data_IF_528040445560
#
_entry.id   IF_528040445560
#
_cell.length_a   1.000
_cell.length_b   1.000
_cell.length_c   1.000
_cell.angle_alpha   90.00
_cell.angle_beta   90.00
_cell.angle_gamma   90.00
#
_symmetry.space_group_name_H-M   'P 1'
#
loop_
_entity.id
_entity.type
_entity.pdbx_description
1 polymer ?
#
# COMPACT_ATOMS: atom_id res chain seq x y z
N UNK A 1 4.20 -10.01 -3.09
CA UNK A 1 4.59 -9.42 -4.20
C UNK A 1 5.09 -9.65 -5.69
N UNK A 2 6.36 -9.72 -5.18
CA UNK A 2 7.65 -9.99 -6.56
C UNK A 2 6.92 -11.66 -6.85
N UNK A 3 6.98 -12.41 -5.68
CA UNK A 3 6.55 -13.67 -6.00
C UNK A 3 5.24 -14.33 -6.55
N UNK A 4 4.38 -12.97 -6.70
CA UNK A 4 2.89 -13.02 -7.44
C UNK A 4 2.90 -12.89 -8.86
N UNK A 5 3.82 -12.20 -8.73
CA UNK A 5 4.50 -11.25 -10.16
C UNK A 5 4.67 -12.52 -11.12
N UNK A 6 5.93 -13.29 -10.44
CA UNK A 6 6.52 -14.40 -11.02
C UNK A 6 5.38 -15.90 -11.13
N UNK A 7 4.80 -15.95 -10.48
CA UNK A 7 3.32 -16.69 -10.64
C UNK A 7 2.69 -16.65 -11.83
N UNK A 8 2.40 -14.90 -11.96
CA UNK A 8 1.69 -15.40 -13.13
C UNK A 8 2.20 -15.17 -14.67
N UNK A 9 3.92 -15.27 -14.60
CA UNK A 9 4.51 -14.77 -15.69
C UNK A 9 5.05 -16.69 -16.06
N UNK A 10 4.78 -17.64 -14.74
CA UNK A 10 4.56 -19.02 -14.89
C UNK A 10 3.49 -19.51 -15.55
N UNK A 11 2.33 -18.44 -15.30
CA UNK A 11 0.70 -19.44 -15.32
C UNK A 11 1.03 -18.89 -17.15
N UNK A 12 1.06 -17.66 -17.31
CA UNK A 12 1.29 -17.18 -18.76
C UNK A 12 2.15 -17.80 -19.81
N UNK A 13 3.63 -18.28 -19.27
CA UNK A 13 3.79 -19.30 -20.03
C UNK A 13 3.43 -20.39 -20.28
N UNK A 14 2.53 -21.31 -19.24
CA UNK A 14 2.07 -22.66 -19.33
C UNK A 14 1.02 -22.39 -19.97
N UNK A 15 0.19 -21.43 -20.07
CA UNK A 15 -0.89 -21.24 -21.13
C UNK A 15 -0.82 -21.02 -22.63
N UNK A 16 0.22 -20.44 -22.72
CA UNK A 16 0.80 -20.49 -23.88
C UNK A 16 1.43 -21.92 -24.79
N UNK A 17 2.38 -22.84 -23.86
CA UNK A 17 2.85 -24.17 -24.45
C UNK A 17 1.09 -24.86 -24.37
N UNK A 18 0.18 -25.12 -23.52
CA UNK A 18 -1.14 -25.44 -23.94
C UNK A 18 -1.43 -25.06 -25.20
N UNK A 19 -1.50 -24.01 -25.54
CA UNK A 19 -2.16 -23.29 -27.17
C UNK A 19 -1.20 -24.21 -27.76
N UNK A 20 0.14 -24.00 -28.18
CA UNK A 20 1.01 -24.66 -28.98
C UNK A 20 0.78 -26.14 -29.35
N UNK A 21 0.30 -26.87 -27.68
CA UNK A 21 0.09 -28.40 -27.90
C UNK A 21 -1.04 -28.61 -28.12
N UNK A 22 -2.26 -27.76 -27.96
CA UNK A 22 -3.51 -28.09 -28.46
C UNK A 22 -3.62 -27.52 -29.91
N UNK A 23 -3.08 -26.85 -30.81
CA UNK A 23 -2.62 -26.72 -31.86
C UNK A 23 -2.17 -28.00 -32.82
N UNK A 24 -0.67 -28.41 -32.19
CA UNK A 24 -0.57 -29.61 -32.86
C UNK A 24 -1.30 -31.29 -32.87
N UNK A 25 -1.80 -30.82 -31.85
CA UNK A 25 -3.20 -31.94 -31.87
C UNK A 25 -4.06 -31.64 -32.76
N UNK A 26 -4.57 -30.73 -33.51
CA UNK A 26 -5.22 -30.32 -33.86
C UNK A 26 -4.87 -30.43 -35.30
N UNK A 27 -3.70 -30.88 -35.87
CA UNK A 27 -2.92 -31.05 -36.95
C UNK A 27 -3.27 -32.91 -37.05
N UNK A 28 -2.62 -33.23 -36.11
CA UNK A 28 -2.71 -35.14 -35.99
C UNK A 28 -4.50 -35.34 -35.98
N UNK A 29 -5.45 -34.65 -35.41
CA UNK A 29 -6.54 -35.38 -35.66
C UNK A 29 -7.09 -34.86 -36.69
N UNK A 30 -6.52 -34.16 -37.29
CA UNK A 30 -7.08 -33.27 -39.34
C UNK A 30 -6.49 -34.81 -39.95
N UNK A 31 -4.86 -35.44 -39.44
CA UNK A 31 -4.58 -36.38 -40.30
C UNK A 31 -5.67 -37.63 -40.24
N UNK A 32 -5.73 -37.85 -39.08
CA UNK A 32 -6.49 -39.54 -38.76
C UNK A 32 -7.97 -39.34 -39.40
N UNK A 33 -8.35 -38.05 -39.65
CA UNK A 33 -9.91 -37.66 -40.26
C UNK A 33 -9.55 -37.88 -41.77
N UNK A 34 -8.44 -37.63 -42.51
CA UNK A 34 -8.31 -38.09 -43.66
C UNK A 34 -7.90 -39.05 -43.41
N UNK A 35 -7.07 -40.45 -42.86
CA UNK A 35 -7.03 -41.68 -43.36
C UNK A 35 -8.63 -42.31 -42.42
N UNK A 36 -9.39 -41.60 -42.09
CA UNK A 36 -10.43 -42.93 -41.92
C UNK A 36 -11.50 -42.63 -43.16
N UNK A 37 -11.00 -41.45 -43.89
CA UNK A 37 -12.01 -40.99 -45.30
C UNK A 37 -11.23 -42.06 -46.33
N UNK A 38 -9.74 -42.01 -45.84
CA UNK A 38 -9.24 -42.72 -46.88
C UNK A 38 -9.43 -44.75 -47.08
N UNK A 39 -9.65 -45.17 -45.97
CA UNK A 39 -9.83 -45.77 -45.02
C UNK A 39 -11.74 -46.52 -45.53
N UNK A 40 -12.64 -45.39 -45.56
CA UNK A 40 -13.52 -45.40 -45.82
C UNK A 40 -13.59 -45.86 -47.45
N UNK A 41 -12.93 -45.11 -47.95
CA UNK A 41 -13.23 -45.18 -49.87
C UNK A 41 -12.27 -46.36 -49.61
N UNK A 42 -11.40 -46.88 -49.18
CA UNK A 42 -10.96 -48.15 -49.58
C UNK A 42 -11.96 -49.69 -48.98
N UNK A 43 -12.84 -49.32 -48.06
CA UNK A 43 -13.54 -49.94 -48.04
C UNK A 43 -14.66 -49.91 -49.11
N UNK A 44 -15.31 -49.21 -49.46
CA UNK A 44 -16.14 -49.01 -50.64
C UNK A 44 -15.89 -49.93 -51.91
N UNK A 45 -14.57 -49.66 -52.15
CA UNK A 45 -13.96 -50.10 -53.17
C UNK A 45 -13.80 -51.53 -53.50
N UNK A 46 -13.17 -51.89 -51.96
CA UNK A 46 -13.47 -53.85 -51.74
C UNK A 46 -14.98 -54.17 -52.00
N UNK A 47 -15.65 -53.24 -51.55
CA UNK A 47 -17.04 -54.24 -51.58
C UNK A 47 -17.51 -53.96 -52.75
N UNK A 48 -17.31 -53.16 -53.65
CA UNK A 48 -17.13 -53.10 -54.62
C UNK A 48 -16.45 -54.23 -55.43
N UNK A 49 -15.46 -54.50 -55.30
CA UNK A 49 -15.32 -55.72 -56.16
C UNK A 49 -15.44 -57.35 -55.57
N UNK A 50 -15.51 -57.31 -53.96
CA UNK A 50 -16.19 -58.55 -53.72
C UNK A 50 -17.32 -58.81 -54.18
N UNK A 51 -18.21 -57.81 -54.81
CA UNK A 51 -19.50 -58.07 -55.13
C UNK A 51 -19.45 -58.84 -56.61
N UNK A 52 -18.37 -57.78 -57.56
CA UNK A 52 -17.97 -58.16 -58.61
C UNK A 52 -17.56 -60.05 -58.81
N UNK A 53 -16.79 -60.29 -57.77
CA UNK A 53 -16.58 -61.26 -57.51
C UNK A 53 -17.51 -62.67 -57.40
N UNK A 54 -18.66 -62.28 -56.73
CA UNK A 54 -19.77 -63.10 -56.98
C UNK A 54 -19.72 -63.53 -55.36
N UNK A 55 -20.00 -65.50 -56.14
CA UNK A 55 -19.83 -66.32 -54.77
C UNK A 55 -18.53 -66.16 -53.96
N UNK A 56 -17.79 -66.30 -54.82
CA UNK A 56 -16.28 -65.67 -53.94
C UNK A 56 -15.79 -65.02 -53.25
N UNK A 57 -16.64 -63.50 -53.24
CA UNK A 57 -16.45 -62.59 -52.76
C UNK A 57 -16.86 -62.69 -51.77
N UNK A 58 -17.52 -63.07 -50.91
CA UNK A 58 -18.68 -62.97 -49.71
C UNK A 58 -17.94 -62.84 -48.74
N UNK A 59 -16.78 -63.43 -48.48
CA UNK A 59 -15.90 -63.35 -47.18
C UNK A 59 -15.38 -61.66 -46.97
N UNK A 60 -14.67 -61.51 -48.37
CA UNK A 60 -14.74 -60.02 -48.40
C UNK A 60 -15.42 -58.88 -48.44
N UNK A 61 -16.54 -59.34 -48.61
CA UNK A 61 -17.57 -58.52 -48.59
C UNK A 61 -17.80 -58.19 -47.05
N UNK A 62 -17.71 -59.06 -45.88
CA UNK A 62 -18.46 -59.07 -44.89
C UNK A 62 -16.91 -58.38 -44.24
N UNK A 63 -15.78 -58.49 -44.09
CA UNK A 63 -14.50 -57.78 -44.18
C UNK A 63 -14.92 -56.22 -44.24
N UNK A 64 -15.27 -56.04 -45.85
CA UNK A 64 -15.06 -54.74 -46.14
C UNK A 64 -16.03 -53.98 -45.60
N UNK A 65 -17.38 -54.23 -45.39
CA UNK A 65 -18.38 -53.72 -44.14
C UNK A 65 -18.01 -53.33 -43.18
N UNK A 66 -17.19 -54.01 -42.42
CA UNK A 66 -16.58 -53.79 -41.06
C UNK A 66 -15.66 -52.95 -40.99
N UNK A 67 -14.91 -53.14 -42.13
CA UNK A 67 -13.79 -51.57 -42.08
C UNK A 67 -14.35 -50.20 -42.08
N UNK A 68 -15.23 -50.88 -43.35
CA UNK A 68 -16.64 -49.13 -43.73
C UNK A 68 -17.11 -49.19 -41.78
N UNK A 69 -17.55 -49.45 -41.20
CA UNK A 69 -17.98 -49.19 -40.14
C UNK A 69 -16.72 -48.75 -38.72
N UNK A 70 -15.46 -48.76 -39.39
CA UNK A 70 -14.83 -48.96 -38.39
C UNK A 70 -14.19 -47.26 -39.05
N UNK A 71 -14.27 -47.08 -40.04
CA UNK A 71 -13.94 -45.86 -40.84
C UNK A 71 -14.97 -44.87 -40.64
N UNK A 72 -16.20 -44.97 -39.96
CA UNK A 72 -17.19 -43.96 -39.74
C UNK A 72 -17.06 -44.19 -38.37
N UNK A 73 -16.99 -44.59 -37.56
CA UNK A 73 -16.93 -44.79 -36.28
C UNK A 73 -15.18 -43.94 -35.82
N UNK A 74 -14.27 -44.04 -36.57
CA UNK A 74 -13.24 -43.40 -36.65
C UNK A 74 -13.14 -41.79 -36.64
N UNK A 75 -14.46 -41.40 -38.08
CA UNK A 75 -14.57 -40.06 -38.05
C UNK A 75 -15.28 -39.69 -37.14
N UNK A 76 -16.14 -40.14 -36.60
CA UNK A 76 -17.15 -39.55 -35.56
C UNK A 76 -16.33 -39.27 -34.50
N UNK A 77 -15.18 -39.97 -33.90
CA UNK A 77 -14.57 -39.71 -33.03
C UNK A 77 -13.68 -38.93 -33.06
N UNK A 78 -12.97 -38.48 -33.92
CA UNK A 78 -12.04 -37.35 -34.76
C UNK A 78 -13.12 -35.97 -34.69
N UNK A 79 -13.95 -35.94 -35.41
CA UNK A 79 -14.83 -34.95 -34.79
C UNK A 79 -15.39 -34.40 -33.68
N UNK A 80 -15.69 -35.36 -32.49
CA UNK A 80 -16.09 -35.31 -31.02
C UNK A 80 -14.58 -34.70 -30.53
N UNK A 81 -13.41 -34.98 -31.21
CA UNK A 81 -12.18 -34.63 -30.35
C UNK A 81 -11.95 -32.99 -31.07
N UNK A 82 -11.93 -32.93 -32.13
CA UNK A 82 -12.38 -31.65 -32.81
C UNK A 82 -13.27 -30.32 -31.65
N UNK A 83 -13.90 -30.58 -31.88
CA UNK A 83 -15.04 -29.75 -30.74
C UNK A 83 -14.24 -29.78 -29.54
N UNK A 84 -13.74 -30.73 -28.96
CA UNK A 84 -13.16 -30.63 -27.15
C UNK A 84 -11.79 -30.04 -27.34
N UNK A 85 -11.32 -29.79 -28.50
CA UNK A 85 -10.09 -29.18 -28.91
C UNK A 85 -10.13 -27.43 -29.15
N UNK A 86 -11.16 -27.24 -29.86
CA UNK A 86 -11.90 -25.96 -30.18
C UNK A 86 -12.31 -25.43 -28.58
N UNK A 87 -12.76 -25.66 -27.79
CA UNK A 87 -12.96 -25.66 -26.51
C UNK A 87 -12.25 -25.23 -25.32
N UNK A 88 -11.09 -26.14 -25.56
CA UNK A 88 -9.64 -25.88 -24.74
C UNK A 88 -9.05 -24.57 -25.56
N UNK A 89 -9.01 -24.27 -26.44
CA UNK A 89 -8.49 -23.13 -27.41
C UNK A 89 -9.24 -22.30 -26.70
N UNK A 90 -10.17 -22.12 -27.17
CA UNK A 90 -11.50 -20.93 -26.37
C UNK A 90 -11.27 -21.01 -24.56
N UNK A 91 -11.19 -22.07 -23.59
CA UNK A 91 -10.58 -22.08 -22.69
C UNK A 91 -9.59 -20.74 -22.44
N UNK A 92 -7.79 -21.69 -23.30
CA UNK A 92 -6.86 -21.27 -22.99
C UNK A 92 -6.53 -19.94 -23.34
N UNK A 93 -7.72 -19.31 -24.42
CA UNK A 93 -7.70 -17.53 -24.82
C UNK A 93 -8.48 -16.99 -23.66
N UNK A 94 -8.89 -17.67 -23.03
CA UNK A 94 -9.94 -16.47 -21.77
C UNK A 94 -8.98 -16.58 -20.76
N UNK A 95 -8.01 -17.75 -20.40
CA UNK A 95 -6.78 -17.56 -19.59
C UNK A 95 -6.13 -16.84 -19.91
N UNK A 96 -5.56 -16.57 -21.18
CA UNK A 96 -4.50 -15.63 -21.55
C UNK A 96 -5.19 -14.00 -21.04
N UNK A 97 -6.21 -13.88 -21.55
CA UNK A 97 -6.96 -12.64 -21.33
C UNK A 97 -6.81 -12.13 -19.53
N UNK A 98 -7.44 -13.54 -19.12
CA UNK A 98 -7.20 -12.94 -17.13
C UNK A 98 -5.87 -13.28 -16.40
N UNK A 99 -5.08 -13.96 -17.08
CA UNK A 99 -3.39 -13.71 -16.74
C UNK A 99 -2.66 -12.28 -16.80
N UNK A 100 -3.06 -11.54 -18.27
CA UNK A 100 -2.88 -10.37 -18.23
C UNK A 100 -3.33 -9.31 -17.53
N UNK A 101 -4.88 -9.43 -17.41
CA UNK A 101 -5.54 -8.39 -16.27
C UNK A 101 -5.24 -8.84 -15.39
N UNK A 102 -4.50 -9.60 -14.60
CA UNK A 102 -4.30 -10.02 -13.09
C UNK A 102 -3.23 -9.64 -12.91
N UNK A 103 -2.11 -9.69 -14.32
CA UNK A 103 -0.64 -9.31 -14.25
C UNK A 103 -0.91 -7.44 -13.54
N UNK A 104 -1.57 -6.64 -14.28
CA UNK A 104 -1.81 -5.26 -14.77
C UNK A 104 -2.19 -4.75 -13.20
N UNK A 105 -3.25 -5.78 -13.28
CA UNK A 105 -3.71 -5.45 -11.07
C UNK A 105 -2.66 -5.66 -10.23
N UNK A 106 -1.57 -6.29 -10.54
CA UNK A 106 -0.33 -6.95 -9.60
C UNK A 106 0.50 -5.64 -9.64
N UNK A 107 0.68 -5.33 -11.09
CA UNK A 107 1.48 -4.51 -10.96
C UNK A 107 0.94 -2.78 -10.38
N UNK A 108 -0.22 -2.60 -10.74
CA UNK A 108 -0.95 -1.30 -10.36
C UNK A 108 -1.46 -1.45 -8.37
N UNK A 109 -1.38 -2.62 -8.02
CA UNK A 109 -1.19 -3.29 -6.61
C UNK A 109 0.11 -2.53 -5.85
N UNK A 110 1.16 -3.14 -6.79
CA UNK A 110 2.75 -2.95 -5.71
C UNK A 110 3.24 -1.21 -6.10
N UNK A 111 2.44 -0.70 -6.75
CA UNK A 111 2.53 0.98 -7.12
C UNK A 111 1.89 1.44 -6.01
N UNK A 112 0.40 1.32 -5.67
CA UNK A 112 -0.16 1.77 -4.25
C UNK A 112 0.49 1.19 -3.43
N UNK A 113 1.10 -0.09 -3.24
CA UNK A 113 1.70 -0.35 -1.67
C UNK A 113 3.22 -0.02 -1.32
N UNK A 114 3.59 0.54 -2.38
CA UNK A 114 4.96 1.01 -2.60
C UNK A 114 4.52 2.95 -2.15
N UNK A 115 3.75 3.21 -3.08
CA UNK A 115 3.13 4.89 -2.85
C UNK A 115 2.92 4.97 -0.87
N UNK A 116 2.24 3.85 -1.04
CA UNK A 116 1.62 4.06 0.91
C UNK A 116 2.60 3.79 1.91
N UNK A 117 3.63 2.85 1.43
CA UNK A 117 5.14 2.57 2.00
C UNK A 117 6.21 4.13 2.15
N UNK A 118 6.01 5.12 1.38
CA UNK A 118 6.71 6.48 1.10
C UNK A 118 6.12 7.03 2.03
N UNK A 119 4.50 7.16 2.35
CA UNK A 119 3.53 8.10 2.81
C UNK A 119 3.98 7.49 4.07
N UNK A 120 3.95 6.52 5.02
CA UNK A 120 4.16 6.07 5.96
C UNK A 120 5.78 6.20 6.70
N UNK A 121 6.58 6.05 5.92
CA UNK A 121 8.02 6.75 5.72
C UNK A 121 7.87 7.99 6.49
N UNK A 122 7.38 9.58 5.32
CA UNK A 122 7.14 10.50 5.66
C UNK A 122 6.60 10.89 6.88
N UNK A 123 5.60 10.13 7.32
CA UNK A 123 4.75 10.27 8.36
C UNK A 123 5.39 10.23 9.71
N UNK A 124 6.38 8.61 9.87
CA UNK A 124 6.94 8.78 11.13
C UNK A 124 7.95 9.89 11.15
N UNK A 125 8.48 10.43 10.13
CA UNK A 125 9.70 11.68 9.82
C UNK A 125 8.96 12.84 10.82
N UNK A 126 7.95 12.73 10.55
CA UNK A 126 7.18 13.91 10.77
C UNK A 126 6.76 14.07 12.47
N UNK A 127 6.30 13.11 12.99
CA UNK A 127 6.18 12.30 14.35
C UNK A 127 7.23 12.35 14.95
N UNK A 128 8.28 12.07 14.18
CA UNK A 128 9.71 12.46 15.18
C UNK A 128 10.30 13.88 15.18
N UNK A 129 9.93 14.86 14.16
CA UNK A 129 10.24 15.94 14.61
C UNK A 129 9.29 16.88 15.41
N UNK A 130 8.02 16.56 15.63
CA UNK A 130 7.12 16.69 16.64
C UNK A 130 7.31 16.46 17.67
N UNK A 131 7.72 14.82 18.10
CA UNK A 131 8.64 14.52 19.61
C UNK A 131 9.47 14.79 19.77
N UNK A 132 10.30 15.86 19.23
CA UNK A 132 11.64 15.93 19.31
C UNK A 132 11.48 18.01 19.59
N UNK A 133 10.32 18.61 19.21
CA UNK A 133 10.04 19.81 19.66
C UNK A 133 9.48 19.59 20.68
N UNK A 134 8.73 18.85 21.03
CA UNK A 134 7.88 18.41 22.55
C UNK A 134 8.83 18.19 23.20
N UNK A 135 10.10 17.96 23.56
CA UNK A 135 11.25 17.38 23.99
C UNK A 135 11.32 19.04 24.57
N UNK A 136 11.52 19.61 23.42
CA UNK A 136 12.19 21.10 23.33
C UNK A 136 11.58 21.62 24.27
N UNK A 137 9.93 22.18 23.78
CA UNK A 137 8.87 22.72 24.64
C UNK A 137 9.21 22.65 26.36
N UNK A 138 9.20 21.22 26.63
CA UNK A 138 8.87 20.59 27.85
C UNK A 138 10.23 21.08 28.78
N UNK A 139 11.30 20.96 28.51
CA UNK A 139 12.63 21.55 28.57
C UNK A 139 12.44 23.05 28.90
N UNK A 140 12.67 24.05 27.64
CA UNK A 140 11.85 25.28 27.97
C UNK A 140 10.93 25.93 28.96
N UNK A 141 9.67 25.02 28.77
CA UNK A 141 9.22 25.08 30.17
C UNK A 141 9.70 25.20 31.51
N UNK A 142 10.16 23.92 31.53
CA UNK A 142 11.26 23.71 33.33
C UNK A 142 12.23 24.98 33.20
N UNK A 143 12.65 25.66 31.95
CA UNK A 143 13.43 26.67 32.74
C UNK A 143 13.20 28.31 32.72
N UNK A 144 11.35 28.18 32.47
CA UNK A 144 10.65 29.35 32.40
C UNK A 144 9.93 29.33 34.16
N UNK A 145 9.56 28.20 34.62
CA UNK A 145 9.31 27.84 35.63
C UNK A 145 10.55 28.23 36.79
N UNK A 146 12.05 28.46 36.51
CA UNK A 146 12.79 28.68 37.12
C UNK A 146 13.50 30.17 37.64
N UNK A 147 12.81 30.68 36.32
CA UNK A 147 12.71 32.10 35.58
C UNK A 147 11.88 32.53 37.14
N UNK A 148 10.46 32.10 36.64
CA UNK A 148 9.49 32.82 37.87
C UNK A 148 10.08 32.69 38.95
N UNK A 149 10.76 31.72 39.55
CA UNK A 149 10.64 31.91 40.92
C UNK A 149 12.02 32.36 41.40
N UNK A 150 12.63 32.77 40.60
CA UNK A 150 13.73 34.25 40.54
C UNK A 150 12.83 35.65 40.35
N UNK A 151 12.16 35.29 39.54
CA UNK A 151 11.19 37.13 39.64
C UNK A 151 10.30 36.74 41.24
N UNK A 152 10.04 35.77 41.31
CA UNK A 152 9.06 36.30 43.04
C UNK A 152 10.15 36.57 43.63
N UNK A 153 11.34 35.95 44.08
CA UNK A 153 12.05 36.02 44.93
C UNK A 153 12.70 38.06 44.94
N UNK A 154 12.96 37.99 43.92
CA UNK A 154 13.09 39.74 43.19
C UNK A 154 12.18 40.67 43.69
N UNK A 155 10.65 39.91 43.59
CA UNK A 155 9.47 41.17 44.13
C UNK A 155 9.44 40.97 45.37
N UNK A 156 9.76 39.66 46.19
CA UNK A 156 9.40 39.53 47.93
C UNK A 156 10.80 40.75 47.78
N UNK A 157 12.31 41.05 47.30
CA UNK A 157 13.25 41.75 48.35
C UNK A 157 12.76 43.06 47.51
N UNK A 158 12.18 43.49 46.65
CA UNK A 158 11.42 44.93 46.13
C UNK A 158 10.55 45.30 47.72
N UNK A 159 9.32 44.29 47.67
CA UNK A 159 8.95 44.48 48.70
C UNK A 159 8.98 44.60 49.68
N UNK A 160 10.34 44.08 50.95
CA UNK A 160 10.84 44.46 52.07
C UNK A 160 12.18 45.87 52.22
N UNK A 161 12.46 46.07 50.84
CA UNK A 161 13.42 47.54 50.41
C UNK A 161 12.11 48.50 50.97
N UNK A 162 10.49 48.06 50.20
CA UNK A 162 10.06 49.35 50.29
C UNK A 162 9.50 49.36 51.41
N UNK A 163 9.25 48.62 52.16
CA UNK A 163 8.99 48.82 53.74
C UNK A 163 9.49 49.27 54.99
N UNK A 164 10.99 49.14 54.00
CA UNK A 164 11.98 49.60 54.76
C UNK A 164 12.54 51.00 54.56
N UNK A 165 11.82 51.50 53.41
CA UNK A 165 12.08 52.95 52.79
C UNK A 165 11.02 54.00 53.35
N UNK A 166 9.57 53.11 53.65
CA UNK A 166 9.13 53.65 54.04
C UNK A 166 8.64 53.85 55.86
N UNK A 167 9.57 53.05 56.69
CA UNK A 167 10.39 53.28 57.95
C UNK A 167 11.30 54.67 58.03
N UNK A 168 12.36 54.21 56.90
CA UNK A 168 13.11 55.44 56.84
C UNK A 168 12.73 56.73 56.91
N UNK A 169 11.66 57.02 55.95
CA UNK A 169 10.59 58.11 55.72
C UNK A 169 9.96 58.62 56.76
N UNK A 170 9.25 57.61 57.81
CA UNK A 170 8.85 58.04 58.62
C UNK A 170 9.29 58.85 59.87
N UNK A 171 10.90 58.01 59.73
CA UNK A 171 11.88 58.82 60.78
C UNK A 171 12.19 59.85 60.23
N UNK A 172 12.46 60.32 59.30
CA UNK A 172 12.86 61.30 57.95
C UNK A 172 11.71 62.96 58.92
N UNK A 173 10.41 62.42 58.52
CA UNK A 173 9.41 63.03 58.98
C UNK A 173 9.48 63.51 60.78
N UNK A 174 9.45 62.52 61.30
CA UNK A 174 9.43 63.05 62.79
C UNK A 174 11.11 63.69 63.24
N UNK A 175 12.08 63.30 62.53
CA UNK A 175 13.25 64.29 62.55
C UNK A 175 13.43 65.55 62.14
N UNK A 176 12.50 66.03 61.21
CA UNK A 176 11.73 67.20 60.53
C UNK A 176 11.19 67.58 61.42
N UNK A 177 10.03 67.46 61.91
CA UNK A 177 9.08 67.90 63.20
C UNK A 177 10.18 68.63 64.19
N UNK A 178 10.93 67.65 65.01
CA UNK A 178 12.03 67.88 66.22
C UNK A 178 12.51 69.29 65.75
N UNK A 179 13.31 69.13 64.56
CA UNK A 179 14.17 70.24 64.20
C UNK A 179 13.05 71.46 64.09
N UNK A 180 11.95 71.18 62.93
CA UNK A 180 11.11 72.60 63.12
C UNK A 180 10.20 72.80 64.72
N UNK A 181 10.80 72.25 65.54
CA UNK A 181 10.33 72.68 66.74
C UNK A 181 11.02 73.15 67.58
N UNK A 182 12.51 72.69 67.65
CA UNK A 182 13.82 72.87 68.16
C UNK A 182 13.80 74.50 67.62
N UNK A 183 13.79 74.86 66.13
CA UNK A 183 14.52 76.35 65.67
C UNK A 183 13.03 76.93 65.47
N UNK A 184 11.75 76.61 66.90
CA UNK A 184 10.49 77.62 66.93
C UNK A 184 11.41 78.10 68.38
N UNK A 185 11.51 77.46 69.46
CA UNK A 185 12.15 77.56 70.85
C UNK A 185 13.63 78.20 70.89
N UNK A 186 14.39 78.23 69.64
CA UNK A 186 15.66 78.77 69.48
C UNK A 186 15.38 80.23 69.21
N UNK A 187 14.21 80.37 68.44
CA UNK A 187 13.62 81.85 67.65
C UNK A 187 13.00 82.63 68.85
N UNK A 188 12.16 81.77 69.57
CA UNK A 188 11.92 82.61 70.99
C UNK A 188 12.96 82.81 72.05
N UNK A 189 13.89 82.16 72.22
CA UNK A 189 14.74 82.21 73.15
C UNK A 189 15.73 83.48 72.53
N UNK A 190 15.83 83.65 71.25
CA UNK A 190 16.35 85.23 70.46
C UNK A 190 15.32 86.09 70.94
N UNK A 191 14.22 86.28 71.41
CA UNK A 191 12.95 86.94 70.72
C UNK A 191 13.03 87.56 72.61
N UNK A 192 13.54 86.80 73.48
CA UNK A 192 13.14 87.05 75.20
C UNK A 192 14.87 87.99 75.01
N UNK A 193 16.09 87.15 74.56
CA UNK A 193 17.42 88.30 74.59
C UNK A 193 16.81 89.49 73.82
N UNK A 194 16.56 89.62 73.11
CA UNK A 194 16.64 90.85 72.34
C UNK A 194 15.30 91.67 73.61
N UNK A 195 14.56 91.09 74.20
CA UNK A 195 13.55 92.63 75.31
C UNK A 195 14.18 92.43 76.33
N UNK A 196 15.26 91.71 76.94
CA UNK A 196 16.06 92.26 78.19
C UNK A 196 17.18 92.66 78.01
N UNK A 197 17.67 93.09 76.63
CA UNK A 197 18.59 94.26 76.68
C UNK A 197 18.22 95.33 75.66
#
# INVERSE_FOLDING_TARGET
MNHIREQMEEIAESVVRLSEQSQAIGEIIATVNDLAEQSNLLAVNAAIEATRAGEFGKGFAVVAHEVKGLAEQSRQATTQVRTILMEVQKATSSAVMATEQGTKAVAAGVKQATDAGESIRALTGSVGEAAQAATQIAASSQQQLVGMDQIAAAIANIRKATTQNLAGTKQLEASAQDLQELGVRLKDLVERQRVAG
#
